data_IF_093250117219
#
_entry.id   IF_093250117219
#
_cell.length_a   1.000
_cell.length_b   1.000
_cell.length_c   1.000
_cell.angle_alpha   90.00
_cell.angle_beta   90.00
_cell.angle_gamma   90.00
#
_symmetry.space_group_name_H-M   'P 1'
#
loop_
_entity.id
_entity.type
_entity.pdbx_description
1 polymer ?
#
# COMPACT_ATOMS: atom_id res chain seq x y z
N UNK A 1 -11.90 18.04 10.18
CA UNK A 1 -10.71 16.88 9.35
C UNK A 1 -11.50 15.67 8.88
N UNK A 2 -11.38 15.53 7.57
CA UNK A 2 -12.15 14.88 6.79
C UNK A 2 -11.16 13.16 7.52
N UNK A 3 -12.05 12.12 7.44
CA UNK A 3 -11.62 11.06 7.57
C UNK A 3 -10.67 10.61 6.72
N UNK A 4 -9.27 10.43 7.29
CA UNK A 4 -8.30 9.82 6.13
C UNK A 4 -8.71 7.93 6.01
N UNK A 5 -8.89 7.60 5.19
CA UNK A 5 -9.43 6.22 5.58
C UNK A 5 -9.14 5.27 4.33
N UNK A 6 -7.30 5.63 3.50
CA UNK A 6 -6.96 5.08 2.86
C UNK A 6 -6.06 4.62 3.06
N UNK A 7 -5.39 3.23 2.73
CA UNK A 7 -3.96 2.82 2.83
C UNK A 7 -3.73 2.09 1.46
N UNK A 8 -2.06 2.51 1.53
CA UNK A 8 -1.44 2.45 0.50
C UNK A 8 -0.16 1.03 0.34
N UNK A 9 -0.34 0.04 -0.61
CA UNK A 9 1.47 -0.24 -0.86
C UNK A 9 1.92 0.32 -1.75
N UNK A 10 3.36 -0.05 -1.80
CA UNK A 10 4.18 0.38 -2.92
C UNK A 10 5.03 -0.77 -3.00
N UNK A 11 4.71 -1.22 -4.45
CA UNK A 11 5.11 -2.12 -4.73
C UNK A 11 7.06 -1.77 -5.18
N UNK A 12 8.07 -2.01 -4.35
CA UNK A 12 9.53 -1.35 -4.51
C UNK A 12 10.14 -1.90 -5.52
N UNK A 13 9.99 -2.86 -6.73
CA UNK A 13 10.19 -3.37 -7.33
C UNK A 13 9.37 -3.70 -8.71
N UNK A 14 8.46 -2.80 -8.49
CA UNK A 14 7.78 -2.61 -9.64
C UNK A 14 8.24 -1.38 -11.12
N UNK A 15 8.23 -2.12 -12.08
CA UNK A 15 8.91 -1.89 -13.51
C UNK A 15 7.88 -1.44 -14.10
N UNK A 16 6.15 -1.79 -13.79
CA UNK A 16 5.10 -0.57 -14.63
C UNK A 16 4.82 0.48 -13.57
N UNK A 17 5.08 0.71 -12.44
CA UNK A 17 4.57 1.35 -11.79
C UNK A 17 5.83 1.91 -11.63
N UNK A 18 6.62 3.62 -11.16
CA UNK A 18 7.93 4.03 -10.55
C UNK A 18 7.51 3.94 -8.94
N UNK A 19 7.79 2.81 -8.03
CA UNK A 19 7.75 3.33 -6.69
C UNK A 19 7.77 5.02 -6.20
N UNK A 20 8.57 5.54 -6.76
CA UNK A 20 8.69 7.31 -6.35
C UNK A 20 7.18 7.56 -6.56
N UNK A 21 6.20 7.60 -7.46
CA UNK A 21 5.09 7.84 -8.35
C UNK A 21 3.90 7.04 -7.13
N UNK A 22 4.28 6.15 -6.73
CA UNK A 22 3.19 5.29 -6.03
C UNK A 22 3.35 6.71 -4.30
N UNK A 23 4.35 5.99 -3.50
CA UNK A 23 5.33 6.63 -2.82
C UNK A 23 4.29 9.04 -3.00
N UNK A 24 4.58 9.41 -3.93
CA UNK A 24 4.38 10.65 -3.98
C UNK A 24 2.69 10.92 -3.96
N UNK A 25 1.83 9.98 -4.99
CA UNK A 25 1.01 10.01 -5.00
C UNK A 25 -0.39 9.55 -3.37
N UNK A 26 0.83 8.55 -2.83
CA UNK A 26 0.18 8.46 -1.64
C UNK A 26 0.56 9.31 -0.38
N UNK A 27 1.15 9.87 -0.60
CA UNK A 27 1.79 11.45 0.23
C UNK A 27 0.49 12.32 0.23
N UNK A 28 0.28 12.61 -1.30
CA UNK A 28 -0.11 13.46 -1.85
C UNK A 28 -1.92 13.22 -1.23
N UNK A 29 -2.55 12.05 -1.81
CA UNK A 29 -3.61 11.75 -0.81
C UNK A 29 -4.06 11.39 0.35
N UNK A 30 -3.24 12.06 1.52
CA UNK A 30 -2.71 11.83 2.42
C UNK A 30 -3.33 10.47 2.94
N UNK A 31 -2.97 9.34 2.36
CA UNK A 31 -3.11 7.96 3.36
C UNK A 31 -2.66 7.75 4.59
N UNK A 32 -3.80 7.36 5.24
CA UNK A 32 -3.22 6.96 6.80
C UNK A 32 -2.18 6.24 7.20
N UNK A 33 -1.88 5.29 6.62
CA UNK A 33 -1.18 3.86 6.19
C UNK A 33 -0.21 3.84 5.01
N UNK A 34 0.86 3.51 5.09
CA UNK A 34 1.92 3.17 3.65
C UNK A 34 2.87 2.01 3.82
N UNK A 35 2.37 0.98 3.38
CA UNK A 35 3.40 -0.11 3.68
C UNK A 35 4.57 0.04 2.19
N UNK A 36 5.36 -0.71 2.78
CA UNK A 36 6.20 -1.04 1.18
C UNK A 36 6.51 -2.64 1.42
N UNK A 37 6.91 -3.15 0.16
CA UNK A 37 6.66 -4.49 -0.05
C UNK A 37 7.88 -4.64 -1.18
N UNK A 38 8.73 -5.59 -1.35
CA UNK A 38 9.95 -5.71 -2.85
C UNK A 38 9.48 -6.51 -3.36
N UNK A 39 8.31 -6.38 -4.08
CA UNK A 39 7.54 -7.25 -4.77
C UNK A 39 7.43 -6.34 -6.24
N UNK A 40 7.26 -7.44 -7.35
CA UNK A 40 6.91 -6.35 -8.51
C UNK A 40 5.51 -5.41 -8.78
N UNK A 41 4.92 -5.08 -9.76
CA UNK A 41 3.30 -4.84 -9.77
C UNK A 41 2.05 -5.59 -9.58
N UNK A 42 2.19 -7.08 -10.20
CA UNK A 42 1.46 -7.79 -9.18
C UNK A 42 1.53 -8.15 -8.05
N UNK A 43 1.96 -7.88 -6.98
CA UNK A 43 2.01 -8.34 -5.44
C UNK A 43 1.38 -9.14 -5.12
N UNK A 44 -0.21 -8.99 -5.50
CA UNK A 44 -0.98 -9.44 -4.99
C UNK A 44 -1.13 -11.24 -4.88
N UNK A 45 -0.40 -11.53 -6.08
CA UNK A 45 -0.07 -12.66 -6.98
C UNK A 45 1.50 -13.48 -6.33
N UNK A 46 2.61 -12.73 -6.37
CA UNK A 46 3.78 -12.79 -5.78
C UNK A 46 4.22 -13.01 -4.47
N UNK A 47 2.86 -11.91 -3.20
CA UNK A 47 3.29 -12.03 -1.86
C UNK A 47 1.64 -11.89 -1.29
N UNK A 48 0.91 -12.82 -1.93
CA UNK A 48 -0.93 -13.01 -1.80
C UNK A 48 -0.93 -12.46 0.30
N UNK A 49 -0.28 -13.52 1.20
CA UNK A 49 -0.06 -13.39 2.15
C UNK A 49 0.44 -11.74 3.27
N UNK A 50 1.17 -11.39 2.33
CA UNK A 50 1.69 -9.54 2.92
C UNK A 50 0.29 -8.96 2.67
N UNK A 51 -0.01 -9.12 1.55
CA UNK A 51 -0.93 -7.85 0.80
C UNK A 51 -2.23 -8.37 1.30
N UNK A 52 -2.88 -9.64 1.86
CA UNK A 52 -3.44 -9.96 2.60
C UNK A 52 -3.58 -9.59 3.80
N UNK A 53 -2.50 -9.70 4.58
CA UNK A 53 -2.10 -9.49 6.07
C UNK A 53 -2.41 -7.63 6.38
N UNK A 54 -2.15 -7.27 5.48
CA UNK A 54 -2.24 -5.40 5.07
C UNK A 54 -3.64 -5.12 5.07
N UNK A 55 -4.43 -6.23 4.27
CA UNK A 55 -5.97 -5.70 4.76
C UNK A 55 -6.60 -6.02 6.41
N UNK A 56 -6.16 -7.18 6.37
CA UNK A 56 -6.85 -7.57 8.03
C UNK A 56 -6.09 -6.60 8.98
N UNK A 57 -4.66 -6.51 9.03
CA UNK A 57 -4.46 -5.19 10.01
C UNK A 57 -5.09 -4.17 9.78
N UNK A 58 -5.49 -3.39 8.78
CA UNK A 58 -6.10 -2.37 8.26
C UNK A 58 -7.58 -2.24 9.51
N UNK A 59 -8.00 -3.27 8.82
CA UNK A 59 -9.32 -3.52 9.73
C UNK A 59 -9.06 -3.84 11.45
N UNK A 60 -8.21 -4.50 11.70
CA UNK A 60 -7.82 -4.64 13.44
C UNK A 60 -7.68 -3.13 13.65
N UNK A 61 -7.36 -1.86 13.14
CA UNK A 61 -6.76 -0.79 13.59
C UNK A 61 -7.64 -0.49 13.33
N UNK A 62 -9.68 -0.75 13.02
CA UNK A 62 -10.77 0.30 13.25
C UNK A 62 -11.19 -0.40 14.69
N UNK A 63 -10.94 -1.22 15.56
CA UNK A 63 -11.58 -2.00 16.86
C UNK A 63 -12.81 -2.49 16.50
#
# INVERSE_FOLDING_TARGET
>A
MEDQAGLGIVSSADRTINADVERFGYKRAGLRKVIEIDAPHLVMQTHPSEAATSITDAIAELG
#
